data_IF_956224096879
#
_entry.id   IF_956224096879
#
_cell.length_a   1.000
_cell.length_b   1.000
_cell.length_c   1.000
_cell.angle_alpha   90.00
_cell.angle_beta   90.00
_cell.angle_gamma   90.00
#
_symmetry.space_group_name_H-M   'P 1'
#
loop_
_entity.id
_entity.type
_entity.pdbx_description
1 polymer ?
#
# COMPACT_ATOMS: atom_id res chain seq x y z
N UNK A 1 29.89 -7.29 53.46
CA UNK A 1 30.37 -8.44 52.58
C UNK A 1 28.83 -9.11 51.55
N UNK A 2 27.73 -8.62 51.28
CA UNK A 2 27.92 -8.41 49.27
C UNK A 2 27.91 -9.79 48.87
N UNK A 3 27.70 -10.65 48.52
CA UNK A 3 26.64 -10.32 47.17
C UNK A 3 24.80 -10.36 47.86
N UNK A 4 24.77 -9.34 46.77
CA UNK A 4 22.54 -9.40 46.89
C UNK A 4 22.89 -9.92 45.59
N UNK A 5 21.85 -11.04 45.23
CA UNK A 5 21.44 -12.15 44.30
C UNK A 5 20.02 -10.87 44.06
N UNK A 6 20.08 -9.74 42.98
CA UNK A 6 18.72 -9.41 42.30
C UNK A 6 18.24 -9.92 41.83
N UNK A 7 17.07 -10.39 40.73
CA UNK A 7 16.30 -9.35 41.28
C UNK A 7 15.30 -10.11 40.61
N UNK A 8 13.79 -10.49 41.23
CA UNK A 8 12.14 -10.42 40.47
C UNK A 8 12.49 -10.07 39.09
N UNK A 9 11.83 -10.70 38.39
CA UNK A 9 11.19 -10.30 37.14
C UNK A 9 10.04 -9.28 37.58
N UNK A 10 10.04 -8.00 37.40
CA UNK A 10 8.89 -7.52 37.15
C UNK A 10 8.70 -7.11 35.43
N UNK A 11 7.61 -7.23 35.53
CA UNK A 11 6.25 -6.24 34.05
C UNK A 11 6.79 -5.20 33.31
N UNK A 12 6.75 -6.08 32.18
CA UNK A 12 5.75 -4.75 31.26
C UNK A 12 5.29 -5.50 30.28
N UNK A 13 3.81 -5.58 29.81
CA UNK A 13 3.12 -5.49 28.81
C UNK A 13 3.68 -5.41 27.33
N UNK A 14 3.78 -6.26 26.57
CA UNK A 14 4.42 -6.00 25.12
C UNK A 14 3.56 -6.93 24.44
N UNK A 15 1.77 -7.32 24.59
CA UNK A 15 1.20 -7.56 23.69
C UNK A 15 1.06 -6.63 22.66
N UNK A 16 1.74 -7.11 21.75
CA UNK A 16 2.12 -6.06 20.43
C UNK A 16 0.50 -5.94 19.64
N UNK A 17 -0.30 -5.34 20.29
CA UNK A 17 -0.90 -4.64 19.46
C UNK A 17 -0.35 -3.94 18.30
N UNK A 18 0.40 -4.86 17.71
CA UNK A 18 -0.30 -3.88 15.83
C UNK A 18 -1.76 -3.48 15.83
N UNK A 19 -1.73 -2.41 15.54
CA UNK A 19 -3.20 -2.16 14.99
C UNK A 19 -2.61 -2.36 13.77
N UNK A 20 -3.77 -3.89 13.50
CA UNK A 20 -3.96 -4.26 12.32
C UNK A 20 -4.77 -3.50 11.61
N UNK A 21 -3.64 -2.36 10.84
CA UNK A 21 -4.44 -1.29 10.07
C UNK A 21 -5.15 -1.88 9.13
N UNK A 22 -6.45 -1.99 9.65
CA UNK A 22 -8.11 -2.58 9.14
C UNK A 22 -8.40 -1.10 7.78
N UNK A 23 -7.18 -1.08 7.41
CA UNK A 23 -7.27 -0.26 6.19
C UNK A 23 -7.91 -1.21 4.74
N UNK A 24 -8.88 -1.24 4.80
CA UNK A 24 -9.42 -1.81 3.63
C UNK A 24 -9.59 -3.65 3.66
N UNK A 25 -10.49 -4.19 4.58
CA UNK A 25 -10.86 -5.47 4.27
C UNK A 25 -12.64 -5.36 4.34
N UNK A 26 -12.98 -4.98 3.61
CA UNK A 26 -14.64 -4.91 3.04
C UNK A 26 -14.76 -3.75 1.65
N UNK A 27 -14.97 -4.31 0.66
CA UNK A 27 -15.07 -3.47 -0.64
C UNK A 27 -16.00 -2.46 0.05
N UNK A 28 -15.22 -1.15 0.45
CA UNK A 28 -15.95 -0.03 0.44
C UNK A 28 -15.83 1.20 -0.46
N UNK A 29 -16.64 2.00 -0.86
CA UNK A 29 -16.13 2.77 -2.05
C UNK A 29 -15.09 3.47 -2.17
N UNK A 30 -14.35 3.25 -2.98
CA UNK A 30 -13.31 4.24 -3.25
C UNK A 30 -13.29 5.39 -3.77
N UNK A 31 -14.17 6.69 -2.84
CA UNK A 31 -14.30 7.88 -2.96
C UNK A 31 -13.27 8.71 -3.23
N UNK A 32 -12.51 8.26 -2.94
CA UNK A 32 -11.00 9.41 -2.38
C UNK A 32 -9.69 9.07 -3.07
N UNK A 33 -9.13 10.15 -4.12
CA UNK A 33 -7.72 9.62 -4.90
C UNK A 33 -6.51 8.87 -3.98
N UNK A 34 -6.68 9.47 -2.37
CA UNK A 34 -5.29 8.66 -1.86
C UNK A 34 -6.15 7.29 -1.08
N UNK A 35 -7.26 6.94 -1.35
CA UNK A 35 -7.40 5.61 -1.38
C UNK A 35 -7.06 4.53 -2.31
N UNK A 36 -7.25 5.41 -3.42
CA UNK A 36 -6.99 5.04 -4.75
C UNK A 36 -5.12 4.56 -4.71
N UNK A 37 -4.38 5.33 -4.72
CA UNK A 37 -3.20 5.59 -4.71
C UNK A 37 -2.70 4.23 -3.53
N UNK A 38 -3.13 4.27 -2.39
CA UNK A 38 -2.57 3.10 -1.26
C UNK A 38 -3.12 1.84 -2.02
N UNK A 39 -4.16 1.69 -2.16
CA UNK A 39 -4.26 0.24 -3.17
C UNK A 39 -3.37 0.15 -4.01
N UNK A 40 -3.46 1.08 -5.28
CA UNK A 40 -2.55 1.19 -6.33
C UNK A 40 -1.07 0.79 -5.56
N UNK A 41 -0.36 1.10 -4.47
CA UNK A 41 0.57 1.53 -3.84
C UNK A 41 0.78 -0.45 -3.30
N UNK A 42 -0.35 -0.70 -2.99
CA UNK A 42 -0.33 -2.39 -2.35
C UNK A 42 -0.28 -3.45 -3.48
N UNK A 43 -1.26 -3.15 -4.36
CA UNK A 43 -1.68 -4.56 -5.71
C UNK A 43 0.20 -3.93 -6.55
N UNK A 44 0.49 -3.14 -6.95
CA UNK A 44 1.81 -2.82 -7.66
C UNK A 44 3.23 -3.41 -6.71
N UNK A 45 2.87 -3.84 -5.00
CA UNK A 45 4.44 -4.31 -4.32
C UNK A 45 3.75 -5.91 -4.40
N UNK A 46 2.66 -5.96 -4.47
CA UNK A 46 2.22 -7.79 -4.39
C UNK A 46 2.77 -8.54 -6.14
N UNK A 47 2.46 -7.61 -7.00
CA UNK A 47 2.65 -8.06 -8.28
C UNK A 47 4.09 -8.10 -8.95
N UNK A 48 4.58 -6.66 -8.36
CA UNK A 48 5.92 -6.75 -8.85
C UNK A 48 7.32 -6.55 -7.29
N UNK A 49 7.47 -5.68 -6.79
CA UNK A 49 7.83 -5.89 -5.07
C UNK A 49 7.72 -4.10 -4.69
N UNK A 50 7.85 -3.77 -3.78
CA UNK A 50 8.09 -2.57 -2.81
C UNK A 50 8.74 -1.47 -3.76
N UNK A 51 9.91 -1.84 -4.28
CA UNK A 51 10.83 -0.97 -4.98
C UNK A 51 10.60 -0.55 -6.37
N UNK A 52 10.03 -1.53 -6.77
CA UNK A 52 8.67 -1.01 -8.15
C UNK A 52 8.28 -0.09 -7.68
N UNK A 53 7.34 -0.15 -6.79
CA UNK A 53 5.91 0.79 -6.51
C UNK A 53 6.78 1.98 -5.84
N UNK A 54 7.57 1.84 -5.36
CA UNK A 54 8.17 2.94 -5.26
C UNK A 54 8.35 4.12 -6.30
N UNK A 55 9.54 3.38 -6.99
CA UNK A 55 9.49 4.15 -8.20
C UNK A 55 8.55 4.88 -9.69
N UNK A 56 7.48 3.92 -9.30
CA UNK A 56 6.20 4.44 -9.94
C UNK A 56 5.19 5.77 -9.79
N UNK A 57 5.79 5.95 -8.04
CA UNK A 57 4.86 7.19 -7.28
C UNK A 57 6.06 8.55 -7.92
N UNK A 58 5.07 9.58 -7.71
CA UNK A 58 3.85 10.22 -7.44
C UNK A 58 2.95 9.51 -8.82
N UNK A 59 2.31 8.83 -8.51
CA UNK A 59 1.09 8.37 -8.81
C UNK A 59 0.40 9.22 -9.82
N UNK A 60 0.03 9.73 -11.05
CA UNK A 60 -1.08 10.78 -11.71
C UNK A 60 -2.03 9.75 -11.50
N UNK A 61 -3.36 10.25 -10.77
CA UNK A 61 -4.46 10.03 -10.76
C UNK A 61 -5.79 10.83 -11.42
N UNK A 62 -6.27 9.70 -12.27
CA UNK A 62 -7.54 10.45 -13.23
C UNK A 62 -8.98 9.23 -12.72
N UNK A 63 -9.81 10.48 -12.76
CA UNK A 63 -11.51 10.42 -12.19
C UNK A 63 -12.32 9.74 -13.99
N UNK A 64 -12.52 8.51 -14.09
CA UNK A 64 -12.92 8.13 -14.88
C UNK A 64 -14.66 7.92 -14.66
N UNK A 65 -14.88 8.63 -13.98
CA UNK A 65 -16.56 8.07 -13.10
C UNK A 65 -16.63 7.06 -12.40
N UNK A 66 -16.65 5.56 -13.01
CA UNK A 66 -16.98 4.61 -12.28
C UNK A 66 -15.36 3.49 -11.66
N UNK A 67 -14.53 4.48 -11.97
CA UNK A 67 -12.63 4.08 -12.04
C UNK A 67 -12.12 5.05 -11.55
N UNK A 68 -10.64 4.76 -10.83
CA UNK A 68 -9.84 5.66 -11.02
C UNK A 68 -8.36 4.85 -11.95
N UNK A 69 -7.63 5.81 -12.29
CA UNK A 69 -7.21 5.43 -13.32
C UNK A 69 -6.02 6.03 -12.58
N UNK A 70 -4.66 4.98 -12.71
CA UNK A 70 -3.71 5.54 -11.69
C UNK A 70 -2.24 5.45 -12.72
N UNK A 71 -1.67 6.10 -13.28
CA UNK A 71 -0.32 6.13 -13.71
C UNK A 71 1.13 6.54 -13.55
N UNK A 72 1.13 4.99 -13.12
CA UNK A 72 3.42 5.39 -12.70
C UNK A 72 4.27 5.83 -13.75
N UNK A 73 5.42 6.32 -13.37
CA UNK A 73 6.19 6.56 -14.36
C UNK A 73 7.21 6.64 -13.99
N UNK A 74 8.10 5.50 -14.02
CA UNK A 74 9.35 5.37 -13.29
C UNK A 74 10.72 6.46 -14.26
N UNK A 75 11.98 7.08 -13.29
CA UNK A 75 12.71 7.65 -14.41
C UNK A 75 13.02 6.68 -15.24
N UNK A 76 13.05 7.35 -15.89
CA UNK A 76 13.45 6.66 -18.24
C UNK A 76 14.25 5.70 -17.73
N UNK A 77 15.26 5.47 -17.21
CA UNK A 77 15.84 4.79 -17.14
C UNK A 77 15.78 3.50 -16.30
N UNK A 78 14.68 3.37 -15.91
CA UNK A 78 14.57 2.32 -14.87
C UNK A 78 13.38 1.23 -15.29
N UNK A 79 12.97 1.65 -16.26
CA UNK A 79 11.79 0.72 -17.10
C UNK A 79 10.68 1.59 -17.56
N UNK A 80 9.24 0.61 -17.61
CA UNK A 80 8.13 1.60 -18.77
C UNK A 80 7.46 1.57 -17.53
N UNK A 81 5.98 2.10 -17.51
CA UNK A 81 4.63 2.98 -17.32
C UNK A 81 4.01 2.18 -16.53
N UNK A 82 3.59 2.33 -15.74
CA UNK A 82 2.50 1.10 -14.93
C UNK A 82 1.26 1.96 -15.01
N UNK A 83 0.31 1.39 -15.43
CA UNK A 83 -1.42 1.77 -15.09
C UNK A 83 -2.00 0.99 -14.87
N UNK A 84 -2.47 0.90 -13.63
CA UNK A 84 -4.21 0.79 -12.90
C UNK A 84 -4.66 1.13 -12.37
N UNK A 85 -6.46 0.66 -12.91
CA UNK A 85 -7.57 0.50 -12.64
C UNK A 85 -8.17 -0.16 -12.06
N UNK A 86 -8.77 1.19 -11.01
CA UNK A 86 -9.39 0.39 -9.39
C UNK A 86 -10.79 1.09 -10.16
N UNK A 87 -11.77 -0.01 -9.61
CA UNK A 87 -13.64 0.03 -9.31
C UNK A 87 -13.06 0.91 -8.16
N UNK A 88 -14.18 2.06 -8.33
CA UNK A 88 -14.81 2.72 -7.12
C UNK A 88 -16.25 2.13 -6.31
N UNK A 89 -16.76 1.46 -7.13
CA UNK A 89 -17.70 0.39 -5.95
C UNK A 89 -17.10 -0.17 -4.82
N UNK A 90 -15.76 -1.16 -5.21
CA UNK A 90 -15.04 -2.18 -4.16
C UNK A 90 -13.96 -1.81 -4.26
N UNK A 91 -13.54 -0.93 -4.79
CA UNK A 91 -12.01 -1.18 -4.70
C UNK A 91 -11.06 -2.43 -5.40
N UNK A 92 -11.83 -3.14 -6.72
CA UNK A 92 -11.29 -4.16 -7.28
C UNK A 92 -10.59 -3.48 -8.44
N UNK A 93 -9.29 -4.22 -8.45
CA UNK A 93 -8.57 -4.03 -9.79
C UNK A 93 -8.95 -4.34 -11.04
N UNK A 94 -9.59 -3.72 -12.08
CA UNK A 94 -10.44 -3.79 -13.16
C UNK A 94 -9.09 -4.09 -14.02
N UNK A 95 -7.93 -3.76 -14.19
CA UNK A 95 -6.92 -4.15 -15.17
C UNK A 95 -5.11 -3.02 -14.13
N UNK A 96 -4.03 -4.27 -14.62
CA UNK A 96 -2.87 -3.12 -14.03
C UNK A 96 -2.51 -3.76 -15.63
N UNK A 97 -1.47 -2.83 -15.84
CA UNK A 97 -0.16 -2.88 -17.01
C UNK A 97 0.46 -2.38 -17.29
N UNK A 98 1.80 -2.63 -17.75
CA UNK A 98 3.30 -2.68 -17.38
C UNK A 98 3.62 -2.44 -19.24
N UNK A 99 3.85 -1.31 -19.36
CA UNK A 99 4.85 -0.69 -20.84
C UNK A 99 5.98 -0.91 -20.65
N UNK A 100 6.79 -0.19 -21.87
CA UNK A 100 8.14 -1.37 -22.09
C UNK A 100 8.48 -0.21 -22.67
#
# INVERSE_FOLDING_TARGET
MLHKNGGLLLFLTGLCWLPQSQAGEAGGRVTDPAMASALADRHVSAVYDEETARRQRPWQIKDNGDAWILIGRPPEALGGNITIEIAKRDGAVIQLSHSK
#
